data_IF_183772446197
#
_entry.id   IF_183772446197
#
_cell.length_a   1.000
_cell.length_b   1.000
_cell.length_c   1.000
_cell.angle_alpha   90.00
_cell.angle_beta   90.00
_cell.angle_gamma   90.00
#
_symmetry.space_group_name_H-M   'P 1'
#
loop_
_entity.id
_entity.type
_entity.pdbx_description
1 polymer ?
#
# COMPACT_ATOMS: atom_id res chain seq x y z
N UNK A 1 21.90 16.08 -9.56
CA UNK A 1 22.80 15.81 -8.37
C UNK A 1 21.82 14.26 -7.80
N UNK A 2 22.48 13.08 -6.92
CA UNK A 2 22.00 12.10 -7.31
C UNK A 2 20.83 12.20 -6.45
N UNK A 3 19.47 11.35 -6.45
CA UNK A 3 18.33 11.50 -5.70
C UNK A 3 18.60 11.26 -4.03
N UNK A 4 17.77 12.21 -3.81
CA UNK A 4 17.68 11.89 -1.74
C UNK A 4 17.22 10.41 -1.28
N UNK A 5 16.53 10.40 -2.13
CA UNK A 5 15.34 9.24 -1.23
C UNK A 5 15.04 8.27 -2.28
N UNK A 6 15.56 6.93 -1.76
CA UNK A 6 14.92 5.34 -2.58
C UNK A 6 13.54 5.54 -3.35
N UNK A 7 12.99 6.27 -2.19
CA UNK A 7 11.04 6.11 -2.84
C UNK A 7 10.79 7.19 -2.48
N UNK A 8 9.73 7.65 -3.84
CA UNK A 8 8.43 8.30 -3.27
C UNK A 8 7.35 7.68 -2.92
N UNK A 9 6.82 7.76 -1.80
CA UNK A 9 5.16 7.12 -1.80
C UNK A 9 4.46 7.93 -1.42
N UNK A 10 3.61 8.54 -3.40
CA UNK A 10 2.19 8.95 -3.26
C UNK A 10 1.05 8.80 -3.53
N UNK A 11 0.47 8.83 -2.11
CA UNK A 11 -0.70 8.16 -2.21
C UNK A 11 -2.05 9.15 -0.99
N UNK A 12 -2.55 7.83 -0.44
CA UNK A 12 -3.02 8.15 0.89
C UNK A 12 -2.30 8.58 2.15
N UNK A 13 -2.44 9.73 2.88
CA UNK A 13 -2.22 10.19 3.72
C UNK A 13 -2.57 10.39 5.41
N UNK A 14 -2.50 9.88 6.03
CA UNK A 14 -3.69 9.94 7.26
C UNK A 14 -3.30 9.32 8.45
N UNK A 15 -4.29 9.36 8.81
CA UNK A 15 -4.13 8.89 10.31
C UNK A 15 -5.32 7.47 10.92
N UNK A 16 -5.68 6.75 11.68
CA UNK A 16 -6.33 5.45 11.82
C UNK A 16 -6.84 5.35 13.33
N UNK A 17 -7.90 6.17 13.97
CA UNK A 17 -8.32 6.66 15.24
C UNK A 17 -9.18 5.04 14.76
N UNK A 18 -8.58 4.21 15.80
CA UNK A 18 -9.13 2.81 16.27
C UNK A 18 -9.69 2.67 17.78
N UNK A 19 -11.16 2.43 17.35
CA UNK A 19 -12.17 2.51 18.99
C UNK A 19 -12.65 0.92 18.93
N UNK A 20 -11.84 0.27 20.03
CA UNK A 20 -12.88 -0.91 20.59
C UNK A 20 -14.00 -0.87 20.78
N UNK A 21 -14.88 -1.53 20.17
CA UNK A 21 -16.71 -1.64 21.00
C UNK A 21 -17.21 -3.18 21.16
N UNK A 22 -17.60 -3.37 22.25
CA UNK A 22 -18.32 -4.53 22.37
C UNK A 22 -18.97 -5.60 21.34
N UNK A 23 -19.56 -4.28 20.48
CA UNK A 23 -20.17 -4.90 19.26
C UNK A 23 -20.30 -3.60 18.02
N UNK A 24 -20.67 -3.63 16.95
CA UNK A 24 -21.06 -2.48 16.50
C UNK A 24 -22.28 -1.88 16.65
N UNK A 25 -22.11 -0.19 16.80
CA UNK A 25 -23.22 0.57 17.32
C UNK A 25 -24.57 -0.25 16.13
N UNK A 26 -25.67 0.12 16.64
CA UNK A 26 -27.01 0.06 15.99
C UNK A 26 -27.92 1.23 15.78
N UNK A 27 -28.73 1.31 14.97
CA UNK A 27 -29.55 2.76 15.03
C UNK A 27 -30.22 2.88 16.40
N UNK A 28 -30.30 3.66 16.82
CA UNK A 28 -30.88 4.27 18.70
C UNK A 28 -30.41 3.70 19.78
N UNK A 29 -29.08 3.14 19.39
CA UNK A 29 -28.72 1.86 20.27
C UNK A 29 -27.39 2.46 20.57
N UNK A 30 -27.42 2.92 21.85
CA UNK A 30 -25.46 3.74 21.83
C UNK A 30 -24.67 2.31 22.44
N UNK A 31 -23.46 2.74 22.17
CA UNK A 31 -22.59 1.56 22.89
C UNK A 31 -21.44 2.44 23.53
N UNK A 32 -20.49 1.54 24.01
CA UNK A 32 -19.36 2.23 24.93
C UNK A 32 -17.83 1.89 24.56
N UNK A 33 -17.32 2.72 24.05
CA UNK A 33 -15.86 2.50 23.91
C UNK A 33 -15.15 1.40 24.94
N UNK A 34 -14.38 0.35 24.66
CA UNK A 34 -13.83 0.24 25.63
C UNK A 34 -12.08 0.39 25.45
N UNK A 35 -11.97 0.80 24.56
CA UNK A 35 -10.45 1.51 24.45
C UNK A 35 -10.55 2.19 23.18
N UNK A 36 -9.29 3.08 23.02
CA UNK A 36 -9.30 4.25 21.68
C UNK A 36 -7.71 4.25 21.83
N UNK A 37 -7.47 4.01 20.42
CA UNK A 37 -5.77 4.85 19.79
C UNK A 37 -6.14 4.84 18.73
N UNK A 38 -4.82 5.76 17.94
CA UNK A 38 -4.11 6.79 17.32
C UNK A 38 -3.30 6.27 16.39
N UNK A 39 -3.35 5.71 15.41
CA UNK A 39 -1.88 4.85 14.64
C UNK A 39 -2.13 5.66 13.17
N UNK A 40 -0.67 5.51 12.66
CA UNK A 40 -1.19 6.45 10.90
C UNK A 40 -1.60 5.24 10.41
N UNK A 41 -2.21 5.64 9.64
CA UNK A 41 -3.30 5.53 8.28
C UNK A 41 -2.82 5.50 7.01
N UNK A 42 -3.61 5.11 6.07
CA UNK A 42 -3.30 5.55 4.91
C UNK A 42 -2.32 4.79 3.97
N UNK A 43 -2.11 4.10 2.90
CA UNK A 43 -1.57 3.24 1.95
C UNK A 43 -0.27 3.60 1.90
N UNK A 44 -0.18 4.92 0.88
CA UNK A 44 1.28 5.63 1.23
C UNK A 44 2.09 5.79 2.57
N UNK A 45 1.29 6.20 3.42
CA UNK A 45 2.22 5.87 4.61
C UNK A 45 2.70 4.51 5.44
N UNK A 46 1.48 3.67 5.65
CA UNK A 46 1.78 2.41 5.69
C UNK A 46 3.04 1.97 5.17
N UNK A 47 3.06 2.19 4.04
CA UNK A 47 4.37 1.23 2.92
C UNK A 47 5.33 1.87 2.84
N UNK A 48 5.36 3.34 3.55
CA UNK A 48 6.65 3.97 3.91
C UNK A 48 7.19 3.69 5.14
N UNK A 49 5.80 3.18 5.93
CA UNK A 49 6.52 2.48 7.61
C UNK A 49 7.46 1.61 7.55
N UNK A 50 7.14 0.16 6.59
CA UNK A 50 7.26 -1.18 6.24
C UNK A 50 8.90 -0.59 5.73
N UNK A 51 9.02 0.31 4.84
CA UNK A 51 10.04 0.08 4.15
C UNK A 51 11.26 1.13 4.97
N UNK A 52 10.83 2.11 5.90
CA UNK A 52 11.57 2.90 6.11
C UNK A 52 12.60 1.88 7.82
N UNK A 53 11.76 0.61 7.97
CA UNK A 53 12.16 -0.07 9.18
C UNK A 53 13.18 -0.82 8.90
N UNK A 54 12.89 -1.07 6.89
CA UNK A 54 14.06 -1.52 6.25
C UNK A 54 15.23 -1.19 5.75
N UNK A 55 15.03 0.29 6.60
CA UNK A 55 16.15 1.10 6.16
C UNK A 55 16.38 2.13 4.76
N UNK A 56 15.06 1.86 4.27
CA UNK A 56 14.87 2.64 2.75
C UNK A 56 14.53 4.08 3.27
N UNK A 57 15.04 5.25 2.34
CA UNK A 57 14.59 6.19 2.29
C UNK A 57 13.33 6.79 1.98
N UNK A 58 12.40 7.33 2.61
CA UNK A 58 10.86 7.11 1.66
C UNK A 58 10.57 8.51 1.94
N UNK A 59 10.67 9.47 0.98
CA UNK A 59 9.64 10.58 0.80
C UNK A 59 8.11 10.53 0.54
N UNK A 60 7.32 10.97 1.61
CA UNK A 60 5.78 10.39 1.85
C UNK A 60 4.94 11.97 0.84
N UNK A 61 3.95 12.11 -0.24
CA UNK A 61 3.17 12.94 -0.31
C UNK A 61 1.91 12.42 -0.41
N UNK A 62 0.97 13.23 -0.95
CA UNK A 62 -0.22 13.09 -1.71
C UNK A 62 -1.62 13.58 -1.00
N UNK A 63 -2.30 13.09 -0.14
CA UNK A 63 -2.92 14.18 0.48
C UNK A 63 -2.01 15.50 1.10
N UNK A 64 -2.98 16.84 1.34
CA UNK A 64 -2.24 17.77 1.44
C UNK A 64 -3.25 17.40 3.09
N UNK A 65 -2.44 18.06 4.39
CA UNK A 65 -2.53 18.13 5.45
C UNK A 65 -3.00 19.59 6.22
N UNK A 66 -3.92 19.70 7.17
CA UNK A 66 -4.36 20.84 7.56
C UNK A 66 -3.56 21.27 8.88
N UNK A 67 -3.82 22.37 9.24
CA UNK A 67 -2.66 22.91 10.42
C UNK A 67 -4.20 23.07 11.67
N UNK A 68 -4.35 21.56 12.08
CA UNK A 68 -5.34 20.74 12.90
C UNK A 68 -4.62 19.56 13.94
N UNK A 69 -5.21 19.15 15.01
CA UNK A 69 -4.86 18.16 15.66
C UNK A 69 -4.84 16.87 14.90
N UNK A 70 -5.73 16.58 14.03
CA UNK A 70 -4.98 15.45 13.51
C UNK A 70 -3.68 15.13 12.65
N UNK A 71 -3.39 16.46 12.42
CA UNK A 71 -2.55 16.88 11.06
C UNK A 71 -1.03 17.27 11.99
N UNK A 72 -0.94 17.62 12.96
CA UNK A 72 -0.04 17.81 14.25
C UNK A 72 0.49 16.31 14.48
N UNK A 73 -0.83 15.95 14.94
CA UNK A 73 -0.47 14.04 15.44
C UNK A 73 -0.01 13.53 14.27
N UNK A 74 -0.48 12.87 13.23
CA UNK A 74 0.48 12.63 11.70
C UNK A 74 2.05 13.25 12.11
N UNK A 75 2.17 14.38 11.73
CA UNK A 75 3.68 14.63 11.81
C UNK A 75 4.72 14.11 13.18
N UNK A 76 3.95 14.50 14.25
CA UNK A 76 4.74 14.31 15.55
C UNK A 76 4.93 12.30 15.54
N UNK A 77 3.87 11.62 14.80
CA UNK A 77 3.84 10.00 15.05
C UNK A 77 5.35 9.79 13.95
N UNK A 78 4.87 10.51 12.54
CA UNK A 78 6.00 10.27 11.07
C UNK A 78 7.66 10.98 11.70
N UNK A 79 7.81 11.17 12.62
CA UNK A 79 9.29 12.15 13.53
C UNK A 79 9.64 10.66 13.69
N UNK A 80 8.87 9.33 14.61
CA UNK A 80 9.24 8.28 14.60
C UNK A 80 10.11 7.81 14.20
N UNK A 81 9.96 7.90 12.84
CA UNK A 81 10.50 6.77 11.83
C UNK A 81 11.82 7.92 11.07
N UNK A 82 13.33 7.73 11.02
CA UNK A 82 14.56 8.71 10.77
C UNK A 82 14.59 8.41 9.40
N UNK A 83 13.95 7.29 8.68
CA UNK A 83 13.94 7.24 7.27
C UNK A 83 12.52 7.88 6.43
N UNK A 84 11.65 7.75 7.16
CA UNK A 84 10.68 8.71 6.70
C UNK A 84 10.60 10.23 6.87
N UNK A 85 10.85 11.05 5.33
CA UNK A 85 10.74 12.38 4.98
C UNK A 85 9.44 13.16 4.52
N UNK A 86 8.89 14.10 5.59
CA UNK A 86 7.63 15.17 5.29
C UNK A 86 8.11 15.73 3.96
N UNK A 87 9.45 16.01 3.91
CA UNK A 87 9.15 17.10 2.78
C UNK A 87 8.65 17.94 1.55
N UNK A 88 7.79 16.39 1.33
CA UNK A 88 6.57 17.17 0.61
C UNK A 88 4.98 16.44 0.21
N UNK A 89 4.76 16.80 2.09
CA UNK A 89 3.96 16.68 2.89
C UNK A 89 3.17 18.01 2.67
N UNK A 90 2.73 18.32 1.66
CA UNK A 90 1.75 20.02 2.28
C UNK A 90 0.91 20.27 3.22
N UNK A 91 0.95 21.37 3.52
CA UNK A 91 0.05 21.46 4.94
C UNK A 91 -0.64 23.14 4.35
N UNK A 92 -1.93 23.19 4.88
CA UNK A 92 -2.77 24.36 4.11
C UNK A 92 -3.95 24.74 5.68
N UNK A 93 -3.84 26.06 5.76
CA UNK A 93 -4.65 26.47 6.92
C UNK A 93 -6.17 26.43 6.48
N UNK A 94 -6.69 26.29 7.33
CA UNK A 94 -8.27 26.27 6.95
C UNK A 94 -8.96 24.81 6.36
N UNK A 95 -8.14 24.10 6.33
CA UNK A 95 -8.29 22.45 6.13
C UNK A 95 -8.36 21.56 7.12
N UNK A 96 -8.90 21.15 7.29
CA UNK A 96 -9.17 19.27 8.10
C UNK A 96 -8.57 18.02 7.24
N UNK A 97 -7.59 17.75 8.55
CA UNK A 97 -6.56 16.27 8.13
C UNK A 97 -7.72 15.18 7.82
N UNK A 98 -7.31 14.34 6.87
CA UNK A 98 -8.37 13.60 6.54
C UNK A 98 -8.14 12.32 7.52
N UNK A 99 -8.42 11.60 8.68
CA UNK A 99 -8.29 10.52 9.29
C UNK A 99 -9.60 9.47 9.31
N UNK A 100 -9.24 8.23 9.01
CA UNK A 100 -10.63 7.04 9.49
C UNK A 100 -11.18 7.50 10.66
N UNK A 101 -12.18 6.71 10.94
CA UNK A 101 -12.67 6.18 12.43
C UNK A 101 -12.75 4.46 12.24
N UNK A 102 -12.27 3.88 12.78
CA UNK A 102 -12.43 2.27 12.61
C UNK A 102 -12.84 1.47 14.12
N UNK A 103 -14.32 1.38 14.20
CA UNK A 103 -14.73 0.57 15.11
C UNK A 103 -14.41 -1.42 14.93
N UNK A 104 -13.98 -1.64 16.02
CA UNK A 104 -13.74 -3.07 16.06
C UNK A 104 -14.00 -3.77 17.06
N UNK A 105 -14.74 -4.91 16.99
CA UNK A 105 -15.23 -5.38 17.63
C UNK A 105 -14.28 -7.05 18.44
N UNK A 106 -14.55 -7.22 19.63
CA UNK A 106 -13.51 -8.40 19.71
C UNK A 106 -13.46 -9.75 18.79
N UNK A 107 -14.57 -9.89 18.31
CA UNK A 107 -14.57 -11.21 16.86
C UNK A 107 -14.22 -10.76 15.60
N UNK A 108 -13.28 -9.67 15.83
CA UNK A 108 -12.80 -8.94 14.94
C UNK A 108 -13.09 -8.51 13.51
N UNK A 109 -14.82 -8.29 13.71
CA UNK A 109 -15.52 -7.28 12.77
C UNK A 109 -15.02 -5.65 12.86
N UNK A 110 -15.44 -5.02 11.50
CA UNK A 110 -15.20 -4.00 11.78
C UNK A 110 -16.04 -2.96 10.67
N UNK A 111 -16.33 -1.63 11.38
CA UNK A 111 -16.57 -0.47 10.38
C UNK A 111 -15.53 0.44 10.09
N UNK A 112 -15.57 1.43 8.63
CA UNK A 112 -14.77 1.83 8.38
C UNK A 112 -15.21 3.33 8.08
N UNK A 113 -14.87 4.25 8.33
CA UNK A 113 -15.75 5.78 8.49
C UNK A 113 -14.53 7.06 8.22
N UNK A 114 -14.62 6.85 6.94
CA UNK A 114 -13.65 8.37 6.09
C UNK A 114 -14.17 9.16 6.58
N UNK A 115 -13.31 10.29 7.56
CA UNK A 115 -13.56 11.64 7.80
C UNK A 115 -12.59 12.61 7.29
N UNK A 116 -13.07 13.42 6.87
CA UNK A 116 -12.65 14.62 5.69
C UNK A 116 -12.11 13.84 4.28
N UNK A 117 -12.33 12.74 4.04
CA UNK A 117 -11.57 11.91 3.24
C UNK A 117 -12.57 12.32 1.62
N UNK A 118 -13.32 12.76 1.50
CA UNK A 118 -13.97 13.09 0.28
C UNK A 118 -13.38 14.88 0.26
N UNK A 119 -13.05 14.75 -1.09
CA UNK A 119 -12.80 16.26 -1.72
C UNK A 119 -11.75 16.49 -0.96
N UNK A 120 -10.60 15.85 -0.19
CA UNK A 120 -9.46 16.48 0.01
C UNK A 120 -8.36 16.61 -0.50
N UNK A 121 -7.89 17.91 -0.72
CA UNK A 121 -6.89 18.17 -1.95
C UNK A 121 -5.86 17.45 -1.56
N UNK A 122 -5.07 17.14 -2.72
CA UNK A 122 -3.73 16.24 -3.25
C UNK A 122 -2.92 17.29 -3.37
N UNK A 123 -1.68 17.04 -2.42
CA UNK A 123 -0.70 17.92 -2.88
C UNK A 123 0.08 17.13 -4.67
N UNK A 124 0.11 18.66 -5.68
CA UNK A 124 -0.17 18.59 -6.89
C UNK A 124 1.86 17.59 -6.96
N UNK A 125 1.74 16.70 -7.62
CA UNK A 125 3.38 15.93 -8.21
C UNK A 125 3.88 17.16 -8.91
N UNK A 126 5.12 17.19 -8.60
CA UNK A 126 6.03 17.90 -9.43
C UNK A 126 7.52 17.37 -10.14
N UNK A 127 7.80 17.87 -10.95
CA UNK A 127 9.12 17.06 -11.72
C UNK A 127 10.22 17.11 -10.60
N UNK A 128 10.53 17.85 -9.48
CA UNK A 128 11.47 18.17 -8.77
C UNK A 128 11.32 16.58 -7.59
N UNK A 129 9.64 16.89 -7.36
CA UNK A 129 9.40 15.68 -6.18
C UNK A 129 9.67 14.04 -6.97
N UNK A 130 9.73 14.00 -8.43
CA UNK A 130 9.63 13.23 -8.55
C UNK A 130 11.24 12.48 -8.87
N UNK A 131 12.14 13.26 -9.46
CA UNK A 131 13.56 13.34 -10.10
C UNK A 131 14.29 13.19 -8.66
N UNK A 132 13.86 13.78 -7.02
CA UNK A 132 14.39 13.11 -6.07
C UNK A 132 14.33 11.87 -5.51
N UNK A 133 13.82 10.82 -6.13
CA UNK A 133 13.25 9.83 -5.64
C UNK A 133 14.04 8.93 -7.26
N UNK A 134 14.32 7.39 -6.60
CA UNK A 134 14.83 6.29 -7.72
C UNK A 134 13.64 5.64 -7.85
N UNK A 135 12.56 5.42 -7.02
CA UNK A 135 11.17 4.50 -7.73
C UNK A 135 10.25 5.69 -7.06
N UNK A 136 8.90 5.93 -7.50
CA UNK A 136 7.30 6.21 -7.39
C UNK A 136 6.90 4.87 -7.04
N UNK A 137 6.20 4.59 -6.12
CA UNK A 137 4.47 4.04 -5.73
C UNK A 137 3.38 4.93 -5.43
N UNK A 138 2.29 4.41 -5.47
CA UNK A 138 1.14 4.44 -5.79
C UNK A 138 0.18 3.62 -5.05
N UNK A 139 -0.77 4.41 -4.24
CA UNK A 139 -2.35 4.17 -4.49
C UNK A 139 -2.88 4.82 -5.18
N UNK A 140 -4.43 3.72 -5.90
CA UNK A 140 -5.02 4.23 -6.89
C UNK A 140 -6.56 5.34 -6.04
N UNK A 141 -6.27 5.22 -4.52
CA UNK A 141 -7.25 5.89 -3.80
C UNK A 141 -7.15 7.53 -3.88
N UNK A 142 -7.36 8.24 -5.27
CA UNK A 142 -6.97 9.26 -5.83
C UNK A 142 -7.57 9.69 -6.87
N UNK A 143 -7.44 11.26 -7.17
CA UNK A 143 -7.91 11.16 -8.85
C UNK A 143 -6.65 11.41 -9.41
N UNK A 144 -7.11 12.69 -10.52
CA UNK A 144 -5.70 12.88 -12.01
C UNK A 144 -4.48 12.67 -11.45
N UNK A 145 -4.35 13.33 -10.28
CA UNK A 145 -2.61 13.84 -9.76
C UNK A 145 -1.90 12.23 -9.46
N UNK A 146 -2.76 11.37 -9.18
CA UNK A 146 -1.66 9.92 -9.28
C UNK A 146 -1.65 9.23 -10.44
N UNK A 147 -2.23 9.96 -11.74
CA UNK A 147 -2.12 9.78 -13.05
C UNK A 147 -0.71 10.05 -13.47
N UNK A 148 -0.74 12.09 -13.06
CA UNK A 148 -0.01 12.79 -13.57
C UNK A 148 1.40 12.32 -12.88
N UNK A 149 1.43 11.83 -11.39
CA UNK A 149 2.72 11.61 -10.76
C UNK A 149 2.96 10.35 -11.67
N UNK A 150 2.63 9.17 -12.03
CA UNK A 150 3.40 8.02 -12.83
C UNK A 150 3.89 8.81 -14.09
N UNK A 151 3.24 9.66 -15.10
CA UNK A 151 3.15 10.15 -15.97
C UNK A 151 5.00 10.92 -16.13
N UNK A 152 4.76 11.85 -15.08
CA UNK A 152 6.08 12.51 -14.50
C UNK A 152 7.34 11.51 -14.12
N UNK A 153 7.37 10.49 -13.64
CA UNK A 153 8.07 9.47 -13.03
C UNK A 153 8.31 8.61 -14.64
N UNK A 154 6.99 7.73 -15.07
CA UNK A 154 7.49 7.17 -16.15
C UNK A 154 8.76 7.93 -17.59
N UNK A 155 8.11 9.73 -17.50
CA UNK A 155 9.25 10.15 -18.97
C UNK A 155 10.60 10.82 -17.91
N UNK A 156 10.72 10.52 -16.46
CA UNK A 156 12.04 10.45 -15.78
C UNK A 156 12.72 9.56 -15.90
N UNK A 157 11.88 7.97 -16.35
CA UNK A 157 12.69 6.70 -16.25
C UNK A 157 12.59 5.93 -15.15
N UNK A 158 12.01 6.84 -14.03
CA UNK A 158 12.09 5.88 -13.23
C UNK A 158 10.74 4.89 -12.98
N UNK A 159 11.20 3.37 -12.24
CA UNK A 159 10.28 2.23 -12.20
C UNK A 159 8.96 3.07 -11.46
N UNK A 160 7.66 2.53 -11.58
CA UNK A 160 6.09 2.65 -10.98
C UNK A 160 5.79 1.70 -10.46
N UNK A 161 5.77 1.58 -9.52
CA UNK A 161 4.56 0.33 -8.80
C UNK A 161 3.50 0.95 -8.33
N UNK A 162 2.27 0.20 -8.67
CA UNK A 162 0.80 1.12 -8.46
C UNK A 162 0.64 -0.15 -7.92
N UNK A 163 0.13 0.01 -6.54
CA UNK A 163 -0.96 -1.00 -5.60
C UNK A 163 -2.36 -0.66 -5.78
N UNK A 164 -3.33 -1.53 -5.65
CA UNK A 164 -4.79 -1.58 -5.27
C UNK A 164 -5.53 -1.39 -7.05
N UNK A 165 -4.72 -1.96 -8.00
CA UNK A 165 -5.08 -1.38 -9.20
C UNK A 165 -6.61 -2.82 -9.17
N UNK A 166 -7.94 -1.95 -9.72
CA UNK A 166 -8.61 -2.66 -9.62
C UNK A 166 -9.31 -2.57 -11.06
N UNK A 167 -9.29 -1.64 -12.23
CA UNK A 167 -9.73 -1.49 -13.33
C UNK A 167 -8.36 -1.12 -14.40
N UNK A 168 -8.78 -2.17 -15.23
CA UNK A 168 -8.12 -2.91 -16.72
C UNK A 168 -8.04 -1.45 -17.64
N UNK A 169 -8.71 -0.54 -17.21
CA UNK A 169 -8.79 0.90 -18.15
C UNK A 169 -8.50 2.11 -17.88
N UNK A 170 -7.78 2.05 -16.36
CA UNK A 170 -7.04 2.98 -15.33
C UNK A 170 -5.97 3.70 -15.93
N UNK A 171 -6.42 5.17 -16.31
CA UNK A 171 -5.09 5.97 -17.07
C UNK A 171 -3.73 5.92 -16.71
N UNK A 172 -3.73 4.80 -15.64
CA UNK A 172 -2.37 5.03 -14.91
C UNK A 172 -1.71 3.97 -15.89
N UNK A 173 -2.01 2.87 -16.14
CA UNK A 173 -1.51 1.67 -16.83
C UNK A 173 0.10 1.99 -17.30
N UNK A 174 -0.28 2.97 -18.70
CA UNK A 174 0.18 3.16 -19.84
C UNK A 174 2.00 3.60 -19.20
N UNK A 175 1.64 4.26 -17.08
CA UNK A 175 2.84 4.31 -17.40
C UNK A 175 3.35 3.51 -15.62
N UNK A 176 2.89 2.58 -15.88
CA UNK A 176 3.46 1.52 -14.99
C UNK A 176 4.08 0.75 -14.90
N UNK A 177 5.17 0.56 -14.11
CA UNK A 177 5.86 -0.96 -14.05
C UNK A 177 5.88 -1.83 -14.06
N UNK A 178 5.31 -1.93 -12.40
CA UNK A 178 4.32 -3.29 -11.54
C UNK A 178 3.29 -3.00 -11.63
N UNK A 179 2.36 -3.48 -11.62
CA UNK A 179 0.96 -3.24 -11.09
C UNK A 179 0.74 -4.72 -10.05
N UNK A 180 0.02 -4.63 -9.25
CA UNK A 180 -0.42 -5.07 -7.73
C UNK A 180 -2.10 -5.25 -7.86
N UNK A 181 -2.75 -6.00 -7.66
CA UNK A 181 -3.69 -6.36 -7.67
C UNK A 181 -4.43 -7.79 -6.46
N UNK A 182 -5.61 -7.24 -6.01
CA UNK A 182 -6.10 -8.22 -5.11
C UNK A 182 -7.35 -9.39 -6.42
N UNK A 183 -7.07 -10.37 -6.37
CA UNK A 183 -7.70 -11.35 -7.06
C UNK A 183 -9.16 -11.30 -6.04
N UNK A 184 -9.31 -11.43 -4.71
CA UNK A 184 -10.34 -11.64 -4.35
C UNK A 184 -11.30 -10.08 -4.44
N UNK A 185 -10.74 -8.88 -4.94
CA UNK A 185 -11.20 -7.67 -4.93
C UNK A 185 -11.85 -7.73 -6.71
N UNK A 186 -10.97 -8.37 -7.16
CA UNK A 186 -11.34 -8.54 -8.92
C UNK A 186 -12.82 -9.37 -9.13
N UNK A 187 -12.77 -10.32 -8.30
CA UNK A 187 -13.87 -11.14 -8.42
C UNK A 187 -15.38 -10.73 -7.22
N UNK A 188 -15.17 -9.60 -6.75
CA UNK A 188 -16.29 -9.45 -6.40
C UNK A 188 -16.35 -7.93 -7.12
N UNK A 189 -15.94 -7.43 -7.91
CA UNK A 189 -15.90 -6.11 -8.92
C UNK A 189 -16.04 -6.86 -10.29
N UNK A 190 -15.73 -7.77 -10.29
CA UNK A 190 -16.42 -8.62 -11.98
C UNK A 190 -16.62 -10.17 -11.86
N UNK A 191 -18.18 -10.35 -11.62
CA UNK A 191 -18.68 -11.51 -10.89
C UNK A 191 -18.02 -11.99 -12.66
N UNK A 192 -17.32 -13.59 -12.59
CA UNK A 192 -17.01 -14.44 -13.61
C UNK A 192 -16.15 -14.07 -14.49
N UNK A 193 -15.03 -12.81 -14.38
CA UNK A 193 -13.73 -12.67 -14.75
C UNK A 193 -12.97 -13.17 -14.05
N UNK A 194 -12.03 -14.42 -14.45
CA UNK A 194 -11.08 -14.71 -13.65
C UNK A 194 -9.71 -13.74 -13.33
N UNK A 195 -9.43 -13.98 -12.32
CA UNK A 195 -8.31 -13.22 -11.87
C UNK A 195 -6.95 -12.83 -12.61
N UNK A 196 -6.62 -13.89 -13.45
CA UNK A 196 -5.87 -14.36 -14.55
C UNK A 196 -6.13 -13.40 -15.87
N UNK A 197 -7.12 -14.05 -16.25
CA UNK A 197 -7.63 -12.56 -17.43
C UNK A 197 -7.76 -11.57 -17.04
N UNK A 198 -8.11 -10.42 -16.08
CA UNK A 198 -7.89 -9.45 -15.55
C UNK A 198 -6.14 -8.80 -15.64
N UNK A 199 -5.14 -9.98 -15.29
CA UNK A 199 -3.90 -9.87 -15.43
C UNK A 199 -3.30 -9.78 -16.78
N UNK A 200 -3.88 -10.05 -17.88
CA UNK A 200 -3.74 -10.93 -19.29
C UNK A 200 -4.15 -9.02 -19.77
N UNK A 201 -5.32 -9.11 -19.66
CA UNK A 201 -5.89 -7.70 -19.68
C UNK A 201 -4.96 -6.55 -19.48
N UNK A 202 -4.53 -6.18 -18.14
CA UNK A 202 -3.59 -5.49 -17.85
C UNK A 202 -2.38 -5.15 -18.50
N UNK A 203 -2.19 -6.31 -18.90
CA UNK A 203 -0.60 -6.44 -19.59
C UNK A 203 -0.62 -5.99 -21.43
N UNK A 204 -1.57 -6.64 -21.93
CA UNK A 204 -2.24 -6.34 -22.91
C UNK A 204 -2.58 -4.62 -23.31
N UNK A 205 -2.76 -3.79 -22.02
CA UNK A 205 -2.21 -2.26 -22.22
C UNK A 205 -1.03 -1.52 -22.19
N UNK A 206 -0.35 -2.59 -21.98
CA UNK A 206 0.59 -2.01 -21.97
C UNK A 206 1.75 -2.40 -20.51
N UNK A 207 1.13 -2.59 -19.45
CA UNK A 207 2.11 -3.31 -18.13
C UNK A 207 2.61 -4.61 -18.03
N UNK A 208 4.22 -5.04 -18.03
CA UNK A 208 4.71 -5.52 -18.35
C UNK A 208 4.62 -6.62 -17.43
N UNK A 209 4.54 -6.53 -15.95
CA UNK A 209 4.74 -7.47 -14.65
C UNK A 209 3.45 -6.72 -14.02
N UNK A 210 2.71 -7.75 -13.44
CA UNK A 210 1.33 -8.03 -12.38
C UNK A 210 1.92 -9.04 -11.41
N UNK A 211 1.11 -8.56 -10.46
CA UNK A 211 1.18 -9.57 -9.44
C UNK A 211 -0.26 -9.16 -8.51
N UNK A 212 -1.00 -11.06 -8.87
CA UNK A 212 -2.35 -10.99 -8.28
C UNK A 212 -1.95 -11.72 -6.82
N UNK A 213 -2.54 -11.25 -5.62
CA UNK A 213 -2.42 -11.62 -4.33
C UNK A 213 -4.18 -11.88 -4.23
N UNK A 214 -4.14 -13.27 -3.16
CA UNK A 214 -5.35 -13.50 -3.45
C UNK A 214 -5.56 -13.81 -1.64
N UNK A 215 -5.33 -13.20 -0.70
CA UNK A 215 -5.16 -13.36 0.83
C UNK A 215 -3.85 -14.78 1.01
N UNK A 216 -4.46 -15.97 1.39
CA UNK A 216 -3.81 -17.04 1.98
C UNK A 216 -3.10 -18.07 0.66
N UNK A 217 -4.59 -17.67 -0.71
CA UNK A 217 -4.00 -18.56 -1.65
C UNK A 217 -2.52 -18.14 -2.10
N UNK A 218 -2.69 -18.94 -3.22
CA UNK A 218 -1.10 -18.61 -4.01
C UNK A 218 -1.07 -17.04 -4.41
N UNK A 219 -0.10 -16.33 -4.65
CA UNK A 219 0.52 -15.43 -5.41
C UNK A 219 0.67 -15.37 -6.77
N UNK A 220 0.03 -15.22 -7.84
CA UNK A 220 0.18 -15.34 -8.98
C UNK A 220 1.42 -13.82 -9.73
N UNK A 221 2.66 -14.13 -10.25
CA UNK A 221 3.38 -13.24 -10.79
C UNK A 221 3.22 -13.25 -12.09
N UNK A 222 3.10 -12.37 -13.13
CA UNK A 222 3.02 -12.32 -14.50
C UNK A 222 4.15 -11.46 -15.07
N UNK A 223 5.71 -12.13 -15.60
CA UNK A 223 6.68 -10.98 -15.56
C UNK A 223 6.69 -10.57 -16.96
N UNK A 224 5.69 -10.91 -17.94
CA UNK A 224 5.74 -10.63 -19.61
C UNK A 224 6.35 -11.47 -20.43
N UNK A 225 6.85 -12.82 -19.72
CA UNK A 225 7.46 -13.66 -20.57
C UNK A 225 6.49 -14.83 -21.24
N UNK A 226 4.95 -14.32 -20.69
CA UNK A 226 4.47 -15.10 -21.44
C UNK A 226 4.05 -16.80 -19.77
N UNK A 227 4.83 -16.88 -19.43
CA UNK A 227 4.66 -17.96 -18.45
C UNK A 227 3.97 -17.31 -16.61
N UNK A 228 3.82 -17.91 -16.24
CA UNK A 228 3.17 -17.44 -14.84
C UNK A 228 3.87 -18.58 -13.47
N UNK A 229 4.31 -17.50 -12.97
CA UNK A 229 4.62 -18.19 -11.79
C UNK A 229 4.12 -17.86 -10.19
N UNK A 230 4.07 -19.01 -9.20
CA UNK A 230 3.53 -18.73 -8.25
C UNK A 230 4.40 -18.74 -6.82
N UNK A 231 3.89 -17.95 -5.89
CA UNK A 231 4.64 -18.15 -4.41
C UNK A 231 3.29 -18.69 -3.48
N UNK A 232 3.63 -19.85 -2.75
CA UNK A 232 2.70 -19.84 -1.61
C UNK A 232 2.79 -19.59 -0.16
N UNK A 233 2.20 -18.05 -0.08
CA UNK A 233 2.23 -17.74 1.08
C UNK A 233 2.01 -18.50 2.50
N UNK A 234 2.86 -18.39 3.38
CA UNK A 234 2.54 -19.63 4.57
C UNK A 234 1.37 -19.10 5.35
N UNK A 235 1.35 -20.26 5.98
CA UNK A 235 -0.16 -19.96 7.12
C UNK A 235 0.38 -19.61 7.68
N UNK A 236 -0.44 -18.10 8.37
CA UNK A 236 -0.43 -17.00 9.45
C UNK A 236 -1.57 -17.39 10.43
N UNK A 237 -1.57 -17.50 11.82
CA UNK A 237 -2.17 -16.85 12.78
C UNK A 237 -3.15 -15.48 12.54
N UNK A 238 -4.30 -15.82 11.92
CA UNK A 238 -4.58 -13.89 11.79
C UNK A 238 -5.04 -13.16 12.85
N UNK A 239 -4.53 -12.11 13.40
CA UNK A 239 -4.93 -11.07 14.22
C UNK A 239 -5.95 -9.80 13.57
N UNK A 240 -5.17 -9.84 12.73
CA UNK A 240 -5.89 -8.69 11.63
C UNK A 240 -5.06 -7.79 10.53
N UNK A 241 -6.07 -8.05 9.91
CA UNK A 241 -5.88 -8.19 7.76
C UNK A 241 -5.30 -6.63 7.28
N UNK A 242 -5.30 -5.47 8.70
CA UNK A 242 -5.29 -4.47 7.95
C UNK A 242 -4.06 -4.36 7.31
N UNK A 243 -3.75 -3.49 6.51
CA UNK A 243 -2.22 -3.29 6.22
C UNK A 243 -1.05 -4.45 5.54
N UNK A 244 -1.84 -5.58 5.44
CA UNK A 244 -1.21 -6.55 4.48
C UNK A 244 -0.77 -6.38 3.02
N UNK A 245 -1.30 -6.21 2.62
CA UNK A 245 -1.69 -5.33 0.92
C UNK A 245 -0.32 -4.11 1.07
N UNK A 246 -0.30 -3.26 2.29
CA UNK A 246 0.92 -2.53 2.47
C UNK A 246 2.34 -3.21 2.58
N UNK A 247 1.81 -3.70 3.66
CA UNK A 247 3.38 -4.68 3.61
C UNK A 247 3.81 -5.75 2.61
N UNK A 248 3.15 -6.27 1.67
CA UNK A 248 2.99 -6.95 0.65
C UNK A 248 4.03 -6.05 -0.16
N UNK A 249 3.17 -4.94 -0.61
CA UNK A 249 3.71 -3.72 -1.73
C UNK A 249 4.62 -3.37 -1.27
N UNK A 250 5.26 -3.00 0.27
CA UNK A 250 6.32 -2.88 0.44
C UNK A 250 7.89 -3.80 0.23
N UNK A 251 7.36 -5.05 0.12
CA UNK A 251 8.35 -6.35 0.21
C UNK A 251 8.56 -6.11 -1.66
N UNK A 252 7.51 -6.14 -2.36
CA UNK A 252 7.64 -5.80 -3.68
C UNK A 252 8.66 -4.60 -4.24
N UNK A 253 8.45 -3.16 -3.51
CA UNK A 253 8.93 -2.77 -4.13
C UNK A 253 10.59 -2.53 -4.02
N UNK A 254 10.92 -3.28 -1.89
CA UNK A 254 12.20 -3.60 -2.04
C UNK A 254 12.85 -4.35 -2.96
N UNK A 255 12.24 -5.73 -3.64
CA UNK A 255 12.94 -6.23 -4.69
C UNK A 255 13.03 -5.60 -5.69
N UNK A 256 12.46 -4.71 -6.28
CA UNK A 256 12.91 -3.60 -7.41
C UNK A 256 13.84 -2.96 -6.87
N UNK A 257 14.18 -2.14 -5.94
CA UNK A 257 15.20 -1.56 -5.68
C UNK A 257 16.44 -1.96 -5.91
N UNK A 258 16.62 -3.56 -5.42
CA UNK A 258 17.48 -4.45 -5.36
C UNK A 258 17.76 -4.87 -6.50
N UNK A 259 16.73 -4.04 -7.45
CA UNK A 259 17.01 -5.13 -9.22
C UNK A 259 16.99 -6.74 -8.75
N UNK A 260 15.94 -7.32 -8.37
CA UNK A 260 15.75 -9.09 -7.63
C UNK A 260 14.74 -9.39 -8.97
N UNK A 261 14.49 -10.43 -9.35
CA UNK A 261 13.12 -11.06 -10.37
C UNK A 261 12.29 -10.91 -9.48
N UNK A 262 10.74 -10.86 -10.37
CA UNK A 262 9.51 -10.24 -9.86
C UNK A 262 8.95 -11.36 -9.13
N UNK A 263 9.39 -12.72 -9.43
CA UNK A 263 8.88 -13.49 -8.10
C UNK A 263 9.34 -13.20 -6.79
N UNK A 264 11.00 -13.17 -6.53
CA UNK A 264 11.40 -13.15 -5.39
C UNK A 264 10.80 -11.80 -4.79
N UNK A 265 10.71 -10.49 -5.55
CA UNK A 265 10.10 -9.50 -4.73
C UNK A 265 8.65 -9.78 -4.38
N UNK A 266 8.06 -10.33 -5.22
CA UNK A 266 6.58 -11.19 -4.80
C UNK A 266 6.61 -11.94 -3.58
N UNK A 267 7.44 -12.77 -3.67
CA UNK A 267 8.41 -13.73 -2.10
C UNK A 267 8.53 -12.87 -0.79
N UNK A 268 9.33 -12.00 -1.14
CA UNK A 268 9.58 -11.01 0.00
C UNK A 268 7.74 -10.29 0.69
N UNK A 269 7.30 -9.99 -0.22
CA UNK A 269 6.11 -9.40 -0.11
C UNK A 269 4.77 -10.20 0.38
N UNK A 270 5.05 -11.63 -0.09
CA UNK A 270 4.04 -12.57 0.73
C UNK A 270 4.52 -13.04 2.02
N UNK A 271 5.82 -13.27 2.56
CA UNK A 271 6.38 -13.22 3.62
C UNK A 271 6.10 -11.76 4.54
N UNK A 272 5.74 -10.76 4.13
CA UNK A 272 5.97 -9.28 4.81
C UNK A 272 4.32 -9.44 5.10
N UNK A 273 3.47 -9.75 4.69
CA UNK A 273 2.05 -9.38 4.50
C UNK A 273 1.67 -10.73 5.25
N UNK A 274 2.29 -11.74 5.32
CA UNK A 274 1.69 -12.92 6.20
C UNK A 274 1.90 -12.81 7.93
N UNK A 275 3.51 -12.05 8.04
CA UNK A 275 3.91 -11.35 9.59
C UNK A 275 3.19 -10.84 9.79
N UNK A 276 2.45 -9.63 8.70
CA UNK A 276 1.43 -8.40 9.54
C UNK A 276 0.36 -9.12 9.91
N UNK A 277 -0.48 -9.84 9.36
CA UNK A 277 -1.46 -10.47 9.72
C UNK A 277 -1.49 -11.04 10.89
N UNK A 278 -0.58 -11.48 11.57
CA UNK A 278 -0.20 -11.69 12.63
C UNK A 278 0.14 -10.84 14.41
N UNK A 279 0.11 -9.65 13.24
CA UNK A 279 -0.11 -8.56 14.16
C UNK A 279 -0.64 -7.58 14.52
N UNK A 280 -1.37 -6.81 15.80
CA UNK A 280 -2.14 -5.80 15.65
C UNK A 280 -2.21 -4.28 14.89
N UNK A 281 -3.27 -3.78 14.01
CA UNK A 281 -3.08 -2.44 13.43
C UNK A 281 -2.43 -2.85 12.32
N UNK A 282 -2.56 -1.98 11.54
CA UNK A 282 -2.14 -1.62 9.71
C UNK A 282 -0.19 -1.71 9.60
N UNK A 283 0.20 -0.84 10.13
CA UNK A 283 1.90 -0.92 10.66
C UNK A 283 2.48 -0.63 11.56
N UNK A 284 1.65 -0.84 12.53
CA UNK A 284 1.45 -0.33 13.76
C UNK A 284 3.32 -1.49 14.27
N UNK A 285 3.15 -3.03 13.89
CA UNK A 285 4.63 -3.36 14.52
C UNK A 285 5.04 -4.09 13.10
N UNK A 286 5.87 -3.22 11.96
CA UNK A 286 6.32 -3.87 11.00
C UNK A 286 7.35 -4.61 11.94
N UNK A 287 7.59 -5.97 10.83
CA UNK A 287 8.43 -6.92 11.02
C UNK A 287 9.61 -6.57 10.61
N UNK A 288 10.79 -6.67 11.26
CA UNK A 288 12.46 -6.39 10.96
C UNK A 288 12.66 -7.53 9.64
N UNK A 289 13.59 -6.34 8.71
CA UNK A 289 14.06 -6.76 7.34
C UNK A 289 14.30 -8.52 7.21
N UNK A 290 15.05 -8.82 8.07
CA UNK A 290 15.91 -9.78 8.62
C UNK A 290 14.84 -11.23 8.51
N UNK A 291 14.02 -10.76 9.87
CA UNK A 291 12.22 -11.57 9.65
C UNK A 291 11.80 -11.96 8.54
N UNK A 292 11.53 -10.88 7.70
CA UNK A 292 10.97 -11.04 6.56
C UNK A 292 11.46 -11.63 5.45
N UNK A 293 13.02 -11.69 5.66
CA UNK A 293 13.78 -12.28 4.50
C UNK A 293 13.91 -13.46 4.82
N UNK A 294 14.05 -13.75 6.12
CA UNK A 294 14.30 -15.27 6.74
C UNK A 294 12.66 -16.50 6.18
N UNK A 295 11.92 -15.82 6.33
CA UNK A 295 10.42 -16.63 5.92
C UNK A 295 10.38 -16.48 4.50
N UNK A 296 10.46 -15.34 3.35
CA UNK A 296 10.90 -15.11 2.18
C UNK A 296 11.32 -16.42 1.14
N UNK A 297 12.54 -16.97 2.01
CA UNK A 297 13.54 -17.53 1.67
C UNK A 297 12.83 -19.01 2.04
N UNK A 298 12.11 -19.22 2.70
CA UNK A 298 11.31 -20.71 3.07
C UNK A 298 10.29 -20.99 2.08
N UNK A 299 9.34 -20.19 1.15
CA UNK A 299 8.54 -19.66 0.97
C UNK A 299 8.67 -20.58 -0.56
N UNK A 300 7.56 -21.08 -0.84
CA UNK A 300 7.55 -22.32 -2.15
C UNK A 300 7.37 -21.69 -3.49
N UNK A 301 8.28 -21.27 -4.31
CA UNK A 301 8.27 -20.86 -5.57
C UNK A 301 7.72 -22.17 -6.95
N UNK A 302 7.17 -21.87 -8.02
CA UNK A 302 6.89 -22.31 -8.94
C UNK A 302 5.41 -21.90 -9.92
N UNK A 303 6.70 -22.58 -11.05
CA UNK A 303 5.95 -22.03 -12.44
C UNK A 303 4.95 -22.86 -12.68
N UNK A 304 3.60 -21.94 -13.10
CA UNK A 304 2.11 -22.69 -13.70
C UNK A 304 2.38 -22.35 -15.31
N UNK A 305 2.77 -23.99 -15.97
CA UNK A 305 2.52 -24.57 -17.47
C UNK A 305 1.26 -23.72 -17.71
N UNK A 306 1.15 -22.94 -18.84
CA UNK A 306 -0.16 -23.04 -19.22
C UNK A 306 -0.73 -24.24 -20.15
#
# INVERSE_FOLDING_TARGET
MPPSFDVLSYGTVGLDKIIRVPHLPRPDISTHALEESLHLGGKATNTAVFLSVWGVKVAVSGHTIGYDEMGDKLFEILAHYPNISTRYLRRQSGLRSMYCCILVTPDGERSIIGINAEGNPQTPPTAEMISDARLLTLDLYGGMERVEAARLAYQAGLPVVVGDLRHVDHPVLPYTTVAIASAAEIRRQYPGLLPQDFARSVQAVGVRQVILTDGPREVLVFDGGGDISAVTPPQAAVVDTTGAGDAFRAGVIYGVLQGWELIESAALGAAAGSINVGRPGAATQPPALDEVQALARSLRRRMITA
#
